data_IF_700224921133
#
_entry.id   IF_700224921133
#
_cell.length_a   1.000
_cell.length_b   1.000
_cell.length_c   1.000
_cell.angle_alpha   90.00
_cell.angle_beta   90.00
_cell.angle_gamma   90.00
#
_symmetry.space_group_name_H-M   'P 1'
#
loop_
_entity.id
_entity.type
_entity.pdbx_description
1 polymer ?
#
# COMPACT_ATOMS: atom_id res chain seq x y z
N UNK A 1 1.53 17.60 1.31
CA UNK A 1 2.62 16.64 2.00
C UNK A 1 1.71 15.31 2.27
N UNK A 2 1.80 14.01 1.74
CA UNK A 2 1.28 13.50 2.93
C UNK A 2 1.74 12.16 3.52
N UNK A 3 1.45 11.75 4.38
CA UNK A 3 1.37 10.57 5.01
C UNK A 3 0.71 9.24 4.69
N UNK A 4 1.08 7.96 4.95
CA UNK A 4 0.76 6.67 4.98
C UNK A 4 0.73 5.77 6.17
N UNK A 5 -0.19 5.22 6.65
CA UNK A 5 -0.08 4.24 7.98
C UNK A 5 -1.00 2.83 7.80
N UNK A 6 -0.06 2.09 7.22
CA UNK A 6 -0.48 0.79 7.69
C UNK A 6 -0.90 0.27 9.27
N UNK A 7 -2.35 -0.60 8.99
CA UNK A 7 -3.04 -1.53 9.83
C UNK A 7 -3.16 -2.62 10.29
N UNK A 8 -2.93 -3.65 11.46
CA UNK A 8 -3.01 -5.24 11.65
C UNK A 8 -4.51 -4.94 11.52
N UNK A 9 -5.20 -4.53 11.41
CA UNK A 9 -6.90 -4.22 11.46
C UNK A 9 -7.43 -3.87 9.58
N UNK A 10 -6.48 -4.62 8.71
CA UNK A 10 -6.16 -5.24 7.24
C UNK A 10 -6.51 -3.43 6.70
N UNK A 11 -6.10 -2.47 6.90
CA UNK A 11 -6.36 -1.35 6.66
C UNK A 11 -4.54 -0.46 6.17
N UNK A 12 -4.96 0.60 5.31
CA UNK A 12 -4.22 1.07 4.92
C UNK A 12 -4.74 2.71 4.36
N UNK A 13 -4.26 3.49 5.22
CA UNK A 13 -4.60 4.91 5.24
C UNK A 13 -3.85 6.22 4.33
N UNK A 14 -4.44 7.24 3.31
CA UNK A 14 -3.57 8.35 3.26
C UNK A 14 -4.03 9.54 3.73
N UNK A 15 -3.03 10.26 3.96
CA UNK A 15 -4.05 11.61 4.64
C UNK A 15 -3.26 12.73 3.92
N UNK A 16 -3.88 13.74 3.68
CA UNK A 16 -3.54 14.94 3.39
C UNK A 16 -2.70 15.97 5.09
N UNK A 17 -1.24 15.90 4.82
CA UNK A 17 -0.41 16.59 6.25
C UNK A 17 -1.34 18.10 6.87
N UNK A 18 -0.85 18.25 5.39
CA UNK A 18 -1.48 20.05 5.64
C UNK A 18 -3.03 20.35 6.28
N UNK A 19 -3.99 19.77 6.44
CA UNK A 19 -5.41 19.53 6.64
C UNK A 19 -6.06 18.12 7.87
N UNK A 20 -4.75 17.34 7.43
CA UNK A 20 -5.28 16.05 8.47
C UNK A 20 -6.47 15.33 8.05
N UNK A 21 -7.01 15.39 6.95
CA UNK A 21 -7.79 14.70 5.74
C UNK A 21 -7.30 13.71 5.66
N UNK A 22 -8.35 12.49 5.95
CA UNK A 22 -8.28 10.93 5.49
C UNK A 22 -8.75 11.39 3.99
N UNK A 23 -7.92 10.78 3.52
CA UNK A 23 -7.86 11.22 1.93
C UNK A 23 -8.00 9.82 0.68
N UNK A 24 -7.69 8.81 1.57
CA UNK A 24 -7.96 7.43 0.99
C UNK A 24 -8.07 6.13 1.69
N UNK A 25 -8.63 5.38 2.55
CA UNK A 25 -8.61 4.30 3.00
C UNK A 25 -8.85 3.18 2.45
N UNK A 26 -8.13 1.72 2.27
CA UNK A 26 -8.02 0.64 1.54
C UNK A 26 -8.19 -0.24 2.58
N UNK A 27 -9.19 -1.43 2.32
CA UNK A 27 -9.42 -2.93 3.11
C UNK A 27 -8.84 -4.02 2.13
N UNK A 28 -7.97 -4.53 2.97
CA UNK A 28 -7.44 -5.48 2.05
C UNK A 28 -8.34 -7.01 3.02
N UNK A 29 -7.72 -8.13 2.41
CA UNK A 29 -8.03 -9.19 2.67
C UNK A 29 -7.13 -10.11 4.49
N UNK A 30 -6.09 -9.07 4.19
CA UNK A 30 -5.08 -9.53 5.26
C UNK A 30 -4.40 -8.17 6.12
N UNK A 31 -3.84 -8.49 6.96
CA UNK A 31 -2.81 -7.57 7.93
C UNK A 31 -2.38 -7.02 7.34
N UNK A 32 -2.08 -5.47 7.32
CA UNK A 32 -1.09 -4.84 6.89
C UNK A 32 0.07 -4.29 7.70
N UNK A 33 1.14 -4.35 7.35
CA UNK A 33 2.35 -4.51 8.55
C UNK A 33 3.81 -2.96 7.98
N UNK A 34 3.62 -3.07 6.65
CA UNK A 34 4.52 -1.91 6.12
C UNK A 34 3.58 -0.85 5.12
N UNK A 35 4.20 0.02 4.99
CA UNK A 35 3.41 1.03 4.25
C UNK A 35 4.54 1.63 3.48
N UNK A 36 4.69 1.97 2.23
CA UNK A 36 6.00 3.35 1.29
C UNK A 36 4.40 3.64 0.04
N UNK A 37 5.26 4.77 0.15
CA UNK A 37 4.61 5.62 -1.73
C UNK A 37 6.13 5.40 -2.08
N UNK A 38 5.75 5.86 -3.61
CA UNK A 38 6.30 6.50 -4.72
C UNK A 38 6.83 7.90 -4.36
N UNK A 39 7.76 8.64 -5.17
CA UNK A 39 7.96 9.97 -4.83
C UNK A 39 6.77 10.74 -5.59
N UNK A 40 6.41 9.90 -6.85
CA UNK A 40 5.88 10.94 -7.45
C UNK A 40 4.45 10.83 -7.22
N UNK A 41 3.64 10.31 -6.27
CA UNK A 41 2.06 10.04 -5.37
C UNK A 41 1.30 8.99 -6.36
N UNK A 42 1.90 8.26 -7.44
CA UNK A 42 1.17 7.70 -8.32
C UNK A 42 0.72 5.83 -7.45
N UNK A 43 1.74 5.32 -6.76
CA UNK A 43 1.64 4.46 -6.01
C UNK A 43 1.49 4.54 -4.46
N UNK A 44 0.75 3.52 -3.70
CA UNK A 44 1.51 3.33 -2.25
C UNK A 44 1.31 1.72 -2.62
N UNK A 45 2.06 1.05 -1.41
CA UNK A 45 2.73 -0.08 -1.91
C UNK A 45 2.48 -0.61 0.05
N UNK A 46 2.07 -1.61 -0.30
CA UNK A 46 1.60 -2.13 1.09
C UNK A 46 2.02 -3.91 1.63
N UNK A 47 2.73 -4.17 2.37
CA UNK A 47 2.87 -5.46 3.20
C UNK A 47 2.44 -5.77 3.33
N UNK A 48 1.76 -7.05 3.71
CA UNK A 48 1.19 -8.19 4.18
C UNK A 48 1.34 -9.24 4.95
N UNK A 49 0.68 -9.59 6.26
CA UNK A 49 1.15 -10.49 6.93
C UNK A 49 1.39 -11.94 6.05
N UNK A 50 0.94 -12.00 5.53
CA UNK A 50 0.94 -13.31 4.15
C UNK A 50 2.29 -13.49 3.60
N UNK A 51 2.99 -12.34 4.14
CA UNK A 51 4.20 -12.02 2.59
C UNK A 51 3.84 -11.58 1.26
N UNK A 52 2.03 -11.05 0.99
CA UNK A 52 1.44 -10.55 -0.29
C UNK A 52 2.22 -9.04 -0.49
N UNK A 53 2.53 -8.43 -1.35
CA UNK A 53 2.60 -6.96 -1.17
C UNK A 53 1.73 -6.06 -2.55
N UNK A 54 0.96 -5.76 -2.12
CA UNK A 54 -0.13 -4.83 -2.87
C UNK A 54 0.38 -3.31 -3.45
N UNK A 55 0.09 -3.32 -4.34
CA UNK A 55 0.30 -2.00 -5.48
C UNK A 55 -1.23 -1.11 -5.20
N UNK A 56 -1.32 0.11 -5.12
CA UNK A 56 -2.48 0.84 -5.15
C UNK A 56 -2.44 1.84 -5.94
N UNK A 57 -2.78 1.92 -6.88
CA UNK A 57 -2.83 3.53 -7.69
C UNK A 57 -4.15 4.57 -7.32
N UNK A 58 -3.18 5.65 -7.17
CA UNK A 58 -3.33 6.99 -6.59
C UNK A 58 -4.02 7.60 -7.45
N UNK A 59 -4.21 7.58 -8.72
CA UNK A 59 -4.69 8.35 -9.76
C UNK A 59 -5.72 8.25 -10.11
N UNK A 60 -6.81 7.20 -9.79
CA UNK A 60 -8.13 6.55 -10.13
C UNK A 60 -9.30 7.66 -9.89
N UNK A 61 -9.50 8.54 -10.30
CA UNK A 61 -10.45 9.16 -10.17
C UNK A 61 -11.99 8.99 -10.82
N UNK A 62 -12.77 9.57 -9.81
CA UNK A 62 -13.05 9.79 -8.55
C UNK A 62 -12.55 8.94 -7.18
N UNK A 63 -11.81 9.43 -6.42
CA UNK A 63 -11.33 8.64 -5.38
C UNK A 63 -11.95 8.65 -4.18
N UNK A 64 -13.15 7.19 -3.98
CA UNK A 64 -13.35 6.57 -3.53
C UNK A 64 -12.77 7.12 -1.88
N UNK A 65 -13.36 7.81 -1.21
CA UNK A 65 -12.58 7.83 0.60
C UNK A 65 -12.37 6.20 1.04
N UNK A 66 -13.20 5.27 0.81
CA UNK A 66 -12.99 3.91 1.43
C UNK A 66 -13.28 3.00 0.36
N UNK A 67 -12.23 2.06 0.01
CA UNK A 67 -12.65 1.09 -1.30
C UNK A 67 -11.80 -0.20 -0.47
N UNK A 68 -12.26 -1.54 -0.83
CA UNK A 68 -11.55 -2.77 -1.39
C UNK A 68 -10.64 -2.88 -2.25
N UNK A 69 -9.15 -3.52 -1.89
CA UNK A 69 -8.64 -4.23 -2.78
C UNK A 69 -9.24 -4.98 -3.29
N UNK A 70 -9.91 -4.95 -4.58
CA UNK A 70 -10.07 -6.20 -5.33
C UNK A 70 -8.87 -7.33 -6.21
N UNK A 71 -8.78 -8.11 -5.42
CA UNK A 71 -7.42 -8.97 -6.00
C UNK A 71 -7.96 -9.24 -7.82
N UNK A 72 -9.22 -9.39 -8.40
CA UNK A 72 -9.71 -9.98 -9.56
C UNK A 72 -9.53 -8.83 -10.35
N UNK A 73 -9.74 -7.74 -10.00
CA UNK A 73 -9.59 -6.43 -10.66
C UNK A 73 -8.37 -5.63 -10.68
N UNK A 74 -7.29 -5.85 -9.56
CA UNK A 74 -6.24 -5.42 -9.30
C UNK A 74 -5.03 -6.90 -9.99
N UNK A 75 -5.74 -7.62 -10.59
CA UNK A 75 -4.50 -8.88 -11.36
C UNK A 75 -3.44 -7.91 -11.60
N UNK A 76 -2.22 -8.56 -11.39
CA UNK A 76 -0.84 -8.21 -11.54
C UNK A 76 -0.40 -6.30 -10.74
N UNK A 77 -1.18 -6.12 -9.72
CA UNK A 77 -0.69 -5.14 -8.59
C UNK A 77 -0.78 -6.15 -7.11
N UNK A 78 -0.39 -7.36 -7.46
CA UNK A 78 0.24 -8.31 -6.44
C UNK A 78 1.29 -8.95 -6.48
N UNK A 79 2.25 -8.60 -5.62
CA UNK A 79 3.73 -8.68 -6.08
C UNK A 79 3.97 -10.25 -4.70
N UNK A 80 4.34 -11.52 -5.20
CA UNK A 80 4.26 -12.53 -4.19
C UNK A 80 5.62 -13.08 -4.51
N UNK A 81 6.51 -13.58 -3.70
CA UNK A 81 7.58 -14.00 -3.28
C UNK A 81 7.65 -14.18 -1.93
N UNK A 82 7.96 -13.62 -1.11
CA UNK A 82 7.75 -14.33 0.38
C UNK A 82 6.55 -14.76 1.03
N UNK A 83 7.53 -15.47 2.45
CA UNK A 83 6.30 -16.98 2.62
C UNK A 83 5.77 -16.25 4.01
N UNK A 84 6.52 -14.76 4.48
CA UNK A 84 6.01 -14.91 5.71
C UNK A 84 5.87 -13.18 5.66
N UNK A 85 5.76 -12.75 6.90
CA UNK A 85 4.98 -10.94 6.97
C UNK A 85 6.52 -9.90 6.45
N UNK A 86 5.97 -9.06 5.91
CA UNK A 86 6.91 -8.48 4.94
C UNK A 86 6.47 -7.70 5.66
N UNK A 87 7.98 -6.68 6.37
CA UNK A 87 7.91 -5.95 7.99
C UNK A 87 8.39 -4.49 7.34
N UNK A 88 9.32 -4.16 6.45
CA UNK A 88 9.81 -2.87 6.01
C UNK A 88 9.33 -3.27 4.14
N UNK A 89 9.31 -1.76 3.50
CA UNK A 89 9.17 -1.16 2.08
C UNK A 89 10.04 -0.35 2.08
N UNK A 90 10.53 -0.41 0.55
CA UNK A 90 11.24 0.78 -0.06
C UNK A 90 10.95 0.97 -1.74
N UNK A 91 10.52 2.25 -1.90
CA UNK A 91 10.26 2.57 -3.52
C UNK A 91 11.86 3.42 -3.71
N UNK A 92 12.70 3.33 -4.33
CA UNK A 92 13.26 4.14 -5.10
C UNK A 92 12.70 5.20 -5.59
N UNK A 93 13.62 6.67 -5.90
CA UNK A 93 13.13 7.51 -6.09
C UNK A 93 12.68 7.98 -7.75
N UNK A 94 13.03 7.32 -8.71
CA UNK A 94 12.52 6.75 -9.75
C UNK A 94 11.25 6.30 -10.10
N UNK A 95 11.02 5.69 -9.00
CA UNK A 95 10.00 4.64 -9.08
C UNK A 95 10.02 3.46 -9.99
N UNK A 96 11.29 2.53 -9.96
CA UNK A 96 11.61 1.73 -10.98
C UNK A 96 11.72 0.47 -10.18
N UNK A 97 11.81 0.41 -8.84
CA UNK A 97 12.22 -0.44 -7.78
C UNK A 97 11.74 -0.38 -6.60
N UNK A 98 11.33 -1.50 -6.36
CA UNK A 98 10.48 -1.78 -5.03
C UNK A 98 11.07 -3.14 -4.09
N UNK A 99 12.03 -2.28 -2.96
CA UNK A 99 12.48 -2.79 -2.23
C UNK A 99 11.48 -3.60 -0.96
N UNK A 100 11.98 -4.97 -0.33
CA UNK A 100 11.16 -5.57 0.67
C UNK A 100 11.89 -6.29 1.61
N UNK A 101 11.44 -5.86 3.02
CA UNK A 101 12.47 -7.15 3.45
C UNK A 101 10.74 -8.26 4.50
N UNK A 102 10.99 -9.22 4.78
CA UNK A 102 10.40 -10.40 5.53
C UNK A 102 11.29 -11.04 6.73
N UNK A 103 10.17 -11.88 7.53
CA UNK A 103 10.36 -12.94 8.37
C UNK A 103 10.93 -14.22 7.91
N UNK A 104 11.31 -14.23 6.51
CA UNK A 104 11.86 -15.33 5.28
C UNK A 104 13.17 -16.26 5.96
#
# INVERSE_FOLDING_TARGET
ARAATASLAQTARLWEISSGNLLLSVIFDVSIMSVTLDLAEYHMFCGGLDGSIFQVDLCSWPVQRERGFQSEQENGKIFKGHRNQVTCLSASTDGSLLLSGSHD
#
